data_IF_479444533553
#
_entry.id   IF_479444533553
#
_cell.length_a   1.000
_cell.length_b   1.000
_cell.length_c   1.000
_cell.angle_alpha   90.00
_cell.angle_beta   90.00
_cell.angle_gamma   90.00
#
_symmetry.space_group_name_H-M   'P 1'
#
loop_
_entity.id
_entity.type
_entity.pdbx_description
1 polymer ?
#
# COMPACT_ATOMS: atom_id res chain seq x y z
N UNK A 1 17.24 -14.94 -17.36
CA UNK A 1 16.55 -14.42 -16.08
C UNK A 1 14.92 -14.84 -16.42
N UNK A 2 14.50 -16.06 -15.91
CA UNK A 2 13.21 -16.03 -16.22
C UNK A 2 12.28 -15.00 -14.76
N UNK A 3 11.72 -14.29 -15.54
CA UNK A 3 11.01 -13.28 -14.31
C UNK A 3 10.03 -13.51 -13.85
N UNK A 4 9.86 -15.21 -14.02
CA UNK A 4 8.58 -15.90 -13.45
C UNK A 4 7.49 -15.25 -12.25
N UNK A 5 7.94 -15.03 -11.37
CA UNK A 5 7.54 -14.14 -10.52
C UNK A 5 7.31 -12.78 -10.14
N UNK A 6 7.39 -11.91 -11.19
CA UNK A 6 7.52 -10.19 -11.62
C UNK A 6 6.20 -10.39 -11.25
N UNK A 7 5.41 -9.38 -10.24
CA UNK A 7 4.24 -9.09 -10.32
C UNK A 7 3.09 -9.79 -10.03
N UNK A 8 3.72 -11.23 -9.65
CA UNK A 8 2.31 -11.92 -9.69
C UNK A 8 1.78 -11.42 -8.30
N UNK A 9 0.22 -11.51 -8.45
CA UNK A 9 -0.69 -11.49 -7.87
C UNK A 9 -0.93 -9.36 -7.56
N UNK A 10 -0.03 -8.95 -7.97
CA UNK A 10 0.02 -7.81 -7.82
C UNK A 10 -0.87 -6.82 -9.14
N UNK A 11 -0.71 -7.94 -10.56
CA UNK A 11 -1.27 -7.53 -12.17
C UNK A 11 -2.46 -7.73 -12.02
N UNK A 12 -2.89 -8.84 -11.38
CA UNK A 12 -4.48 -8.94 -11.25
C UNK A 12 -5.27 -8.07 -10.61
N UNK A 13 -4.84 -6.91 -9.48
CA UNK A 13 -5.39 -6.23 -9.09
C UNK A 13 -5.75 -4.72 -10.09
N UNK A 14 -7.16 -4.29 -9.55
CA UNK A 14 -7.24 -2.73 -10.67
C UNK A 14 -6.00 -1.85 -10.33
N UNK A 15 -5.60 -1.56 -11.66
CA UNK A 15 -4.79 -0.35 -11.63
C UNK A 15 -3.73 -0.80 -10.91
N UNK A 16 -3.34 -2.23 -10.98
CA UNK A 16 -2.02 -3.10 -10.47
C UNK A 16 -1.65 -2.61 -8.58
N UNK A 17 -2.85 -2.51 -8.29
CA UNK A 17 -3.18 -2.36 -6.77
C UNK A 17 -2.59 -0.89 -6.50
N UNK A 18 -2.63 0.29 -7.51
CA UNK A 18 -2.77 1.37 -7.64
C UNK A 18 -3.92 2.31 -6.97
N UNK A 19 -4.20 3.37 -5.90
CA UNK A 19 -5.07 4.53 -5.26
C UNK A 19 -4.62 5.55 -4.86
N UNK A 20 -5.64 5.84 -4.00
CA UNK A 20 -5.28 7.05 -2.92
C UNK A 20 -4.96 6.29 -1.69
N UNK A 21 -3.83 6.67 -0.93
CA UNK A 21 -3.03 6.08 0.42
C UNK A 21 -4.12 6.64 1.01
N UNK A 22 -5.28 5.70 2.08
CA UNK A 22 -5.96 6.21 3.63
C UNK A 22 -5.13 6.94 4.47
N UNK A 23 -3.51 7.22 5.04
CA UNK A 23 -3.03 8.02 5.76
C UNK A 23 -2.53 9.01 4.42
N UNK A 24 -1.94 9.28 4.09
CA UNK A 24 -0.56 10.30 3.51
C UNK A 24 -1.86 10.90 2.67
N UNK A 25 -2.63 10.80 1.44
CA UNK A 25 -3.51 10.97 0.99
C UNK A 25 -2.82 11.21 -0.73
N UNK A 26 -2.19 10.15 -0.78
CA UNK A 26 -1.23 10.32 -2.37
C UNK A 26 -2.17 9.69 -3.05
N UNK A 27 -1.86 9.75 -4.26
CA UNK A 27 -2.81 9.61 -5.30
C UNK A 27 -1.51 8.30 -6.11
N UNK A 28 -2.35 7.53 -6.71
CA UNK A 28 -1.48 6.65 -8.04
C UNK A 28 0.04 5.70 -7.57
N UNK A 29 -0.62 5.45 -6.16
CA UNK A 29 0.49 4.52 -5.08
C UNK A 29 -0.08 3.46 -5.15
N UNK A 30 1.10 2.41 -5.00
CA UNK A 30 0.56 1.15 -4.44
C UNK A 30 -0.39 1.13 -2.96
N UNK A 31 -1.45 0.91 -2.51
CA UNK A 31 -2.13 0.81 -1.42
C UNK A 31 -2.47 -0.79 -1.10
N UNK A 32 -0.95 -1.47 -1.22
CA UNK A 32 -1.20 -2.85 -0.97
C UNK A 32 -1.58 -3.42 0.81
N UNK A 33 -1.28 -2.76 1.45
CA UNK A 33 -1.45 -2.98 2.90
C UNK A 33 -2.39 -2.73 4.07
N UNK A 34 -2.87 -3.46 4.32
CA UNK A 34 -4.38 -3.37 5.27
C UNK A 34 -3.59 -2.77 7.00
N UNK A 35 -4.09 -1.79 7.54
CA UNK A 35 -3.60 -1.24 8.70
C UNK A 35 -4.66 -0.60 8.93
N UNK A 36 -5.20 -0.98 10.72
CA UNK A 36 -5.99 -0.38 11.66
C UNK A 36 -5.10 1.60 12.04
N UNK A 37 -6.17 2.01 11.36
CA UNK A 37 -6.12 3.75 11.27
C UNK A 37 -7.26 4.00 11.98
N UNK A 38 -7.23 4.97 12.77
CA UNK A 38 -8.27 5.53 13.78
C UNK A 38 -9.42 4.48 14.28
N UNK A 39 -9.59 3.16 14.12
CA UNK A 39 -9.84 2.74 14.42
C UNK A 39 -10.93 1.37 13.14
N UNK A 40 -10.46 1.66 12.16
CA UNK A 40 -10.71 1.36 11.04
C UNK A 40 -9.91 0.57 9.98
N UNK A 41 -9.73 -0.78 9.59
CA UNK A 41 -8.66 -0.97 8.94
C UNK A 41 -9.21 -0.91 7.57
N UNK A 42 -7.76 0.43 7.00
CA UNK A 42 -7.45 1.18 5.98
C UNK A 42 -6.27 0.40 4.76
N UNK A 43 -6.25 0.76 3.95
CA UNK A 43 -5.52 0.18 3.06
C UNK A 43 -4.64 1.64 2.72
N UNK A 44 -3.12 1.08 3.13
CA UNK A 44 -2.15 2.44 3.21
C UNK A 44 -1.38 1.66 2.21
N UNK A 45 -0.23 2.68 1.70
CA UNK A 45 1.21 2.77 0.44
C UNK A 45 2.20 2.06 1.56
N UNK A 46 3.08 1.93 0.93
CA UNK A 46 4.27 1.43 1.39
C UNK A 46 5.43 2.12 2.49
N UNK A 47 4.90 3.49 2.36
CA UNK A 47 5.46 4.25 2.76
C UNK A 47 5.00 5.08 4.29
N UNK A 48 3.59 5.04 4.34
CA UNK A 48 2.66 4.97 5.48
C UNK A 48 2.91 3.42 6.08
N UNK A 49 2.92 2.25 5.89
CA UNK A 49 3.77 1.60 6.93
C UNK A 49 4.65 1.09 7.29
N UNK A 50 5.91 1.45 6.54
CA UNK A 50 6.92 1.82 7.18
C UNK A 50 7.11 3.09 8.20
N UNK A 51 6.78 3.90 7.90
CA UNK A 51 6.08 5.11 8.96
C UNK A 51 5.51 4.73 9.90
N UNK A 52 4.57 4.27 10.14
CA UNK A 52 4.08 3.26 11.28
C UNK A 52 4.91 2.06 12.22
N UNK A 53 5.64 1.51 11.43
CA UNK A 53 6.57 0.51 12.26
C UNK A 53 7.84 1.11 12.67
N UNK A 54 7.94 2.70 12.20
CA UNK A 54 9.36 3.46 12.53
C UNK A 54 8.89 4.31 13.84
N UNK A 55 7.91 4.16 14.02
CA UNK A 55 7.06 5.14 14.92
C UNK A 55 7.04 6.85 14.80
N UNK A 56 7.08 7.07 13.36
CA UNK A 56 7.10 8.20 12.77
C UNK A 56 5.72 8.81 12.68
N UNK A 57 5.57 9.87 12.51
CA UNK A 57 4.23 10.65 12.38
C UNK A 57 4.56 10.77 11.44
N UNK A 58 3.83 10.73 10.41
CA UNK A 58 3.47 11.06 8.77
C UNK A 58 2.11 11.13 8.25
#
# INVERSE_FOLDING_TARGET
MSKSHRGKGILELVAHGRGVCARCKKEGIKVLYEQEIDGQKAKICKYCKAAIKNGKSV
#
